data_IF_400964123639
#
_entry.id   IF_400964123639
#
_cell.length_a   1.000
_cell.length_b   1.000
_cell.length_c   1.000
_cell.angle_alpha   90.00
_cell.angle_beta   90.00
_cell.angle_gamma   90.00
#
_symmetry.space_group_name_H-M   'P 1'
#
loop_
_entity.id
_entity.type
_entity.pdbx_description
1 polymer ?
#
# COMPACT_ATOMS: atom_id res chain seq x y z
N UNK A 1 16.13 1.92 -30.81
CA UNK A 1 15.66 2.02 -29.65
C UNK A 1 14.41 2.73 -29.60
N UNK A 2 13.69 3.35 -30.53
CA UNK A 2 12.08 3.56 -30.64
C UNK A 2 11.13 2.42 -30.71
N UNK A 3 11.77 1.15 -30.04
CA UNK A 3 10.48 0.08 -30.36
C UNK A 3 10.53 -0.55 -28.85
N UNK A 4 11.20 0.68 -27.38
CA UNK A 4 11.40 -0.30 -26.50
C UNK A 4 10.21 0.99 -25.22
N UNK A 5 9.99 2.06 -25.69
CA UNK A 5 9.15 3.23 -25.44
C UNK A 5 7.92 2.86 -25.79
N UNK A 6 7.19 2.85 -26.97
CA UNK A 6 6.21 2.35 -27.85
C UNK A 6 5.77 0.92 -27.45
N UNK A 7 6.45 -0.07 -25.92
CA UNK A 7 5.65 -1.05 -25.74
C UNK A 7 5.23 -0.84 -24.15
N UNK A 8 5.78 -0.48 -23.60
CA UNK A 8 5.27 0.31 -21.97
C UNK A 8 4.22 0.75 -21.92
N UNK A 9 3.20 1.11 -23.03
CA UNK A 9 1.95 1.77 -22.77
C UNK A 9 0.70 0.82 -22.77
N UNK A 10 1.04 -0.46 -23.79
CA UNK A 10 -0.05 -1.02 -24.07
C UNK A 10 0.29 -2.34 -22.91
N UNK A 11 1.45 -2.48 -22.35
CA UNK A 11 1.65 -3.39 -21.44
C UNK A 11 1.13 -3.41 -19.79
N UNK A 12 1.15 -2.04 -19.60
CA UNK A 12 0.32 -1.58 -18.57
C UNK A 12 -0.35 -2.30 -17.84
N UNK A 13 -1.57 -3.22 -18.71
CA UNK A 13 -2.20 -4.07 -17.68
C UNK A 13 -1.27 -5.59 -17.37
N UNK A 14 -0.67 -5.64 -18.23
CA UNK A 14 0.34 -6.90 -17.79
C UNK A 14 1.16 -7.08 -16.64
N UNK A 15 1.58 -5.53 -16.24
CA UNK A 15 2.17 -5.54 -15.04
C UNK A 15 1.39 -5.67 -13.75
N UNK A 16 0.07 -5.88 -13.49
CA UNK A 16 -0.63 -6.20 -12.91
C UNK A 16 -0.27 -7.57 -11.27
N UNK A 17 0.17 -8.43 -12.35
CA UNK A 17 0.74 -9.95 -11.80
C UNK A 17 2.11 -9.73 -11.18
N UNK A 18 3.18 -8.69 -11.45
CA UNK A 18 3.28 -8.03 -10.07
C UNK A 18 3.22 -8.14 -8.39
N UNK A 19 1.82 -7.28 -8.87
CA UNK A 19 1.32 -7.15 -7.57
C UNK A 19 0.81 -8.76 -6.54
N UNK A 20 0.19 -9.95 -7.70
CA UNK A 20 0.29 -11.15 -7.21
C UNK A 20 1.91 -11.53 -6.34
N UNK A 21 2.68 -11.35 -7.14
CA UNK A 21 4.05 -11.83 -6.50
C UNK A 21 4.55 -11.11 -5.82
N UNK A 22 4.51 -9.73 -5.58
CA UNK A 22 4.95 -8.85 -4.62
C UNK A 22 4.24 -9.68 -2.96
N UNK A 23 3.01 -9.73 -3.60
CA UNK A 23 1.75 -10.13 -1.91
C UNK A 23 2.27 -11.30 -1.53
N UNK A 24 2.66 -12.33 -2.19
CA UNK A 24 2.94 -13.68 -1.69
C UNK A 24 3.94 -13.66 -1.61
N UNK A 25 4.99 -12.86 -2.02
CA UNK A 25 6.65 -12.94 -1.66
C UNK A 25 6.81 -12.87 -0.02
N UNK A 26 6.04 -12.45 0.99
CA UNK A 26 6.90 -12.98 2.30
C UNK A 26 6.55 -13.79 3.17
N UNK A 27 4.99 -14.99 1.72
CA UNK A 27 4.77 -16.11 2.21
C UNK A 27 6.07 -16.60 2.14
N UNK A 28 6.41 -16.68 0.82
CA UNK A 28 7.50 -17.78 -0.28
C UNK A 28 8.53 -17.39 0.63
N UNK A 29 9.06 -16.44 1.04
CA UNK A 29 10.55 -16.34 1.83
C UNK A 29 10.32 -16.99 3.02
N UNK A 30 9.39 -17.05 3.62
CA UNK A 30 9.04 -17.80 5.06
C UNK A 30 9.04 -19.07 5.02
N UNK A 31 8.59 -19.40 3.61
CA UNK A 31 8.72 -21.18 3.11
C UNK A 31 10.27 -21.76 3.19
N UNK A 32 10.39 -20.95 2.09
CA UNK A 32 12.04 -20.99 1.77
C UNK A 32 12.87 -21.33 3.05
N UNK A 33 12.73 -20.42 3.56
CA UNK A 33 13.33 -20.15 5.00
C UNK A 33 12.78 -21.55 5.45
N UNK A 34 12.03 -22.47 5.71
CA UNK A 34 11.48 -23.52 6.30
C UNK A 34 12.75 -24.83 5.40
N UNK A 35 12.80 -24.41 3.93
CA UNK A 35 12.89 -25.68 3.55
C UNK A 35 14.48 -25.25 3.28
N UNK A 36 15.34 -24.34 3.62
CA UNK A 36 16.31 -24.10 3.56
C UNK A 36 17.57 -24.68 4.76
N UNK A 37 16.38 -25.26 5.79
CA UNK A 37 17.01 -25.96 7.00
C UNK A 37 17.42 -27.42 7.11
N UNK A 38 16.51 -27.69 5.72
CA UNK A 38 16.57 -29.21 4.98
C UNK A 38 17.41 -29.47 4.43
N UNK A 39 18.39 -30.42 4.91
CA UNK A 39 19.86 -30.65 4.17
C UNK A 39 19.32 -31.31 2.83
N UNK A 40 18.41 -32.28 2.46
CA UNK A 40 17.71 -32.20 1.31
C UNK A 40 16.94 -31.50 0.40
N UNK A 41 17.19 -30.46 0.71
CA UNK A 41 16.71 -29.17 -0.44
C UNK A 41 17.61 -28.53 -0.45
N UNK A 42 18.72 -27.95 0.66
CA UNK A 42 20.06 -27.59 0.69
C UNK A 42 20.74 -28.15 -0.74
N UNK A 43 20.68 -29.54 -0.63
CA UNK A 43 21.28 -30.27 -2.11
C UNK A 43 20.75 -30.46 -2.92
N UNK A 44 19.58 -30.47 -3.28
CA UNK A 44 18.55 -30.19 -4.47
C UNK A 44 18.86 -28.84 -5.13
N UNK A 45 18.74 -27.83 -4.32
CA UNK A 45 18.94 -26.53 -4.96
C UNK A 45 19.99 -26.11 -5.23
N UNK A 46 21.13 -26.32 -4.72
CA UNK A 46 22.44 -26.24 -4.97
C UNK A 46 22.99 -27.38 -6.37
N UNK A 47 22.26 -28.38 -6.45
CA UNK A 47 22.17 -29.05 -7.41
C UNK A 47 21.70 -28.50 -9.13
N UNK A 48 20.88 -27.55 -8.39
CA UNK A 48 19.73 -27.18 -9.57
C UNK A 48 20.88 -26.17 -10.09
N UNK A 49 21.14 -24.78 -8.96
CA UNK A 49 22.10 -23.87 -9.46
C UNK A 49 22.69 -24.07 -10.40
N UNK A 50 23.89 -25.74 -10.10
CA UNK A 50 25.13 -25.81 -10.90
C UNK A 50 24.29 -26.62 -12.52
N UNK A 51 23.23 -26.79 -12.65
CA UNK A 51 22.87 -27.74 -13.71
C UNK A 51 22.17 -26.25 -14.73
N UNK A 52 21.94 -25.81 -14.21
CA UNK A 52 21.09 -23.89 -14.64
C UNK A 52 22.65 -23.25 -14.47
N UNK A 53 23.51 -23.67 -14.49
CA UNK A 53 24.94 -22.58 -14.65
C UNK A 53 25.03 -21.01 -13.20
N UNK A 54 24.06 -21.06 -12.91
CA UNK A 54 23.73 -19.83 -12.15
C UNK A 54 24.48 -19.02 -11.50
N UNK A 55 24.84 -18.10 -11.03
CA UNK A 55 25.83 -17.45 -10.17
C UNK A 55 25.73 -17.79 -8.89
N UNK A 56 26.58 -17.76 -8.15
CA UNK A 56 26.57 -18.14 -6.70
C UNK A 56 25.94 -17.00 -5.56
N UNK A 57 24.41 -16.70 -5.82
CA UNK A 57 23.68 -15.77 -5.23
C UNK A 57 23.27 -16.69 -4.14
N UNK A 58 23.21 -16.66 -2.86
CA UNK A 58 22.37 -17.57 -2.07
C UNK A 58 20.76 -17.36 -2.10
N UNK A 59 20.29 -18.09 -2.27
CA UNK A 59 19.09 -18.83 -1.73
C UNK A 59 18.35 -17.66 -0.63
N UNK A 60 19.00 -16.74 -0.90
CA UNK A 60 18.00 -15.75 -0.02
C UNK A 60 17.06 -15.02 -0.70
N UNK A 61 15.88 -15.05 0.39
CA UNK A 61 14.33 -14.27 0.07
C UNK A 61 14.95 -13.49 -0.59
N UNK A 62 15.68 -12.24 0.33
CA UNK A 62 15.80 -10.85 -0.22
C UNK A 62 16.20 -10.30 -1.52
N UNK A 63 16.62 -11.45 -2.28
CA UNK A 63 17.11 -10.58 -3.49
C UNK A 63 16.58 -11.59 -4.56
N UNK A 64 15.46 -11.86 -4.30
CA UNK A 64 13.87 -12.15 -5.57
C UNK A 64 14.16 -10.65 -6.48
N UNK A 65 14.83 -10.66 -7.60
CA UNK A 65 14.77 -9.53 -8.72
C UNK A 65 13.23 -9.29 -9.12
N UNK A 66 12.35 -9.80 -8.74
CA UNK A 66 11.05 -8.94 -9.83
C UNK A 66 10.65 -8.19 -8.78
N UNK A 67 10.66 -8.16 -7.57
CA UNK A 67 10.04 -6.64 -6.61
C UNK A 67 10.95 -5.90 -6.64
N UNK A 68 12.59 -5.55 -7.00
CA UNK A 68 13.52 -5.09 -7.34
C UNK A 68 13.42 -4.44 -8.94
N UNK A 69 12.93 -5.59 -8.98
CA UNK A 69 13.16 -4.72 -10.87
C UNK A 69 11.80 -3.72 -11.46
N UNK A 70 10.80 -4.11 -11.03
CA UNK A 70 9.27 -3.05 -11.15
C UNK A 70 9.81 -1.87 -10.48
N UNK A 71 10.95 -1.80 -9.23
CA UNK A 71 11.14 0.06 -8.94
C UNK A 71 12.40 1.00 -9.84
N UNK A 72 13.30 0.02 -10.06
CA UNK A 72 13.96 0.25 -11.10
C UNK A 72 14.08 0.86 -12.44
N UNK A 73 12.97 0.38 -12.91
CA UNK A 73 12.06 0.86 -13.91
C UNK A 73 11.93 2.78 -14.19
N UNK A 74 11.33 3.17 -13.31
CA UNK A 74 11.25 4.26 -13.46
C UNK A 74 12.39 5.33 -12.80
N UNK A 75 13.39 4.63 -12.41
CA UNK A 75 14.87 5.48 -12.19
C UNK A 75 15.75 5.02 -13.36
N UNK A 76 15.85 4.30 -14.31
CA UNK A 76 16.44 3.98 -15.33
C UNK A 76 15.75 4.80 -16.67
N UNK A 77 14.15 4.96 -16.48
CA UNK A 77 13.87 5.86 -17.41
C UNK A 77 13.93 7.12 -17.10
N UNK A 78 13.97 7.58 -15.46
CA UNK A 78 14.60 9.28 -15.03
C UNK A 78 15.60 9.12 -15.58
N UNK A 79 16.61 8.82 -15.61
CA UNK A 79 18.09 8.92 -15.83
C UNK A 79 17.97 9.08 -17.16
N UNK A 80 17.23 8.15 -18.19
CA UNK A 80 17.44 8.26 -19.74
C UNK A 80 17.03 9.53 -20.26
N UNK A 81 15.78 10.05 -19.89
CA UNK A 81 15.07 11.64 -19.92
C UNK A 81 16.00 12.82 -19.68
N UNK A 82 16.61 12.55 -18.45
CA UNK A 82 17.83 13.56 -17.79
C UNK A 82 18.63 13.98 -19.56
N UNK A 83 19.13 12.85 -19.97
CA UNK A 83 19.97 12.56 -21.14
C UNK A 83 19.88 12.82 -22.39
N UNK A 84 17.73 13.16 -22.43
CA UNK A 84 17.61 12.97 -23.96
C UNK A 84 17.04 14.24 -23.91
N UNK A 85 17.13 15.12 -24.91
CA UNK A 85 16.95 16.38 -25.58
C UNK A 85 15.83 16.66 -25.70
N UNK A 86 15.41 17.32 -25.19
CA UNK A 86 13.53 17.95 -25.31
C UNK A 86 13.37 17.66 -26.30
N UNK A 87 13.78 17.54 -27.44
CA UNK A 87 13.68 18.35 -29.45
C UNK A 87 14.20 16.59 -30.05
N UNK A 88 14.69 15.62 -29.13
CA UNK A 88 14.65 14.48 -29.47
C UNK A 88 13.19 13.53 -30.15
N UNK A 89 13.02 12.79 -30.89
CA UNK A 89 12.32 12.31 -31.24
C UNK A 89 11.45 11.11 -30.14
N UNK A 90 12.42 11.08 -29.02
CA UNK A 90 12.05 9.60 -28.18
C UNK A 90 11.78 10.49 -26.90
N UNK A 91 11.86 11.72 -26.60
CA UNK A 91 11.76 12.35 -25.62
C UNK A 91 10.42 12.32 -24.91
N UNK A 92 9.34 12.48 -25.60
CA UNK A 92 7.91 11.90 -25.50
C UNK A 92 7.67 11.14 -24.95
N UNK A 93 7.91 9.92 -25.77
CA UNK A 93 7.63 8.45 -25.89
C UNK A 93 8.51 8.04 -24.20
N UNK A 94 9.67 8.66 -23.89
CA UNK A 94 10.33 7.82 -22.93
C UNK A 94 9.48 8.96 -21.24
N UNK A 95 9.20 10.32 -21.60
CA UNK A 95 8.20 10.72 -20.65
C UNK A 95 6.90 9.54 -19.90
N UNK A 96 5.99 9.67 -21.81
CA UNK A 96 4.90 9.16 -20.98
C UNK A 96 4.84 7.17 -20.25
N UNK A 97 6.55 6.76 -21.04
CA UNK A 97 7.18 5.66 -20.50
C UNK A 97 7.45 5.84 -18.62
N UNK A 98 8.07 6.77 -18.78
CA UNK A 98 8.60 7.10 -17.01
C UNK A 98 7.23 7.66 -15.72
N UNK A 99 6.30 8.42 -16.42
CA UNK A 99 4.74 8.32 -16.22
C UNK A 99 4.56 7.05 -15.99
N UNK A 100 3.99 6.18 -16.96
CA UNK A 100 3.54 5.07 -16.94
C UNK A 100 4.24 3.77 -15.91
N UNK A 101 5.15 3.54 -15.96
CA UNK A 101 5.78 3.00 -14.80
C UNK A 101 5.84 3.45 -13.04
N UNK A 102 5.90 4.67 -13.39
CA UNK A 102 5.84 5.80 -11.46
C UNK A 102 4.42 4.89 -11.35
N UNK A 103 3.35 5.03 -12.12
CA UNK A 103 2.07 4.56 -11.38
C UNK A 103 1.66 3.14 -11.39
N UNK A 104 2.50 2.63 -12.18
CA UNK A 104 2.80 1.05 -12.21
C UNK A 104 3.41 0.61 -10.28
N UNK A 105 4.12 1.41 -10.10
CA UNK A 105 5.18 1.62 -9.13
C UNK A 105 4.23 1.77 -7.66
N UNK A 106 3.30 2.84 -8.20
CA UNK A 106 2.94 3.32 -6.87
C UNK A 106 1.43 2.51 -6.27
N UNK A 107 1.11 1.71 -7.52
CA UNK A 107 -0.29 0.64 -7.72
C UNK A 107 0.08 -0.50 -6.98
N UNK A 108 1.09 -0.83 -7.01
CA UNK A 108 1.53 -1.84 -6.29
C UNK A 108 2.10 -1.87 -4.84
N UNK A 109 2.77 -0.72 -4.58
CA UNK A 109 3.00 -0.57 -3.54
C UNK A 109 1.67 0.17 -2.88
N UNK A 110 0.99 0.81 -3.30
CA UNK A 110 -0.54 0.65 -2.57
C UNK A 110 -1.19 -0.31 -2.65
N UNK A 111 -1.45 -1.48 -3.06
CA UNK A 111 -2.02 -2.44 -3.10
C UNK A 111 -1.17 -3.62 -2.03
N UNK A 112 -0.18 -3.78 -1.96
CA UNK A 112 0.45 -3.86 -0.88
C UNK A 112 0.48 -3.41 0.54
N UNK A 113 0.45 -2.00 0.81
CA UNK A 113 -0.14 -1.32 2.05
C UNK A 113 -1.51 -2.05 2.66
N UNK A 114 -2.34 -1.47 1.37
CA UNK A 114 -3.77 -2.27 1.68
C UNK A 114 -3.75 -3.76 2.50
N UNK A 115 -3.06 -4.44 1.86
CA UNK A 115 -2.98 -6.14 2.48
C UNK A 115 -2.45 -5.82 4.21
N UNK A 116 -1.40 -5.23 3.84
CA UNK A 116 -0.79 -5.00 5.45
C UNK A 116 -1.97 -4.22 6.38
N UNK A 117 -2.66 -3.39 5.91
CA UNK A 117 -3.39 -3.14 6.79
C UNK A 117 -4.55 -3.30 6.84
N UNK A 118 -4.78 -4.78 6.29
CA UNK A 118 -6.07 -4.95 6.92
C UNK A 118 -6.12 -5.77 8.03
N UNK A 119 -5.09 -6.15 8.49
CA UNK A 119 -4.94 -6.62 10.47
C UNK A 119 -5.27 -5.45 11.09
N UNK A 120 -4.79 -4.09 10.49
CA UNK A 120 -4.41 -2.74 11.67
C UNK A 120 -6.39 -2.34 11.28
N UNK A 121 -6.91 -2.36 10.34
CA UNK A 121 -8.48 -2.20 10.49
C UNK A 121 -9.39 -3.61 11.24
N UNK A 122 -8.96 -4.62 11.11
CA UNK A 122 -9.52 -5.95 11.87
C UNK A 122 -9.59 -5.41 13.50
N UNK A 123 -8.37 -5.39 14.31
CA UNK A 123 -7.82 -4.65 15.07
C UNK A 123 -8.44 -3.49 15.21
N UNK A 124 -8.49 -2.53 14.84
CA UNK A 124 -9.46 -1.08 15.13
C UNK A 124 -10.79 -1.60 15.18
N UNK A 125 -11.48 -2.16 14.12
CA UNK A 125 -12.87 -2.77 14.38
C UNK A 125 -13.08 -3.52 15.76
N UNK A 126 -12.15 -4.25 15.90
CA UNK A 126 -12.39 -5.21 17.49
C UNK A 126 -11.99 -4.26 18.36
N UNK A 127 -11.43 -3.34 18.31
CA UNK A 127 -11.80 -2.12 19.73
C UNK A 127 -12.77 -1.07 19.36
N UNK A 128 -13.96 -1.43 18.89
CA UNK A 128 -14.77 -0.55 18.83
C UNK A 128 -16.06 -1.11 20.07
N UNK A 129 -16.13 -0.42 21.10
CA UNK A 129 -17.45 -1.39 22.01
C UNK A 129 -18.81 -0.65 21.75
N UNK A 130 -19.75 -1.71 21.70
CA UNK A 130 -20.84 -1.79 21.56
C UNK A 130 -21.50 -1.21 23.22
N UNK A 131 -22.22 0.33 22.70
CA UNK A 131 -23.02 0.79 23.99
C UNK A 131 -22.93 0.78 25.21
N UNK A 132 -22.31 0.84 26.15
CA UNK A 132 -22.28 0.56 27.36
C UNK A 132 -22.41 2.41 28.08
N UNK A 133 -23.05 2.55 28.89
CA UNK A 133 -22.74 3.48 29.52
C UNK A 133 -21.74 4.73 30.19
N UNK A 134 -20.47 4.47 29.50
CA UNK A 134 -19.58 4.66 30.18
C UNK A 134 -18.48 5.76 29.25
N UNK A 135 -19.40 7.06 29.28
CA UNK A 135 -18.82 8.29 28.51
C UNK A 135 -17.06 8.42 28.86
N UNK A 136 -16.13 8.07 28.48
CA UNK A 136 -14.97 7.70 28.62
C UNK A 136 -14.34 8.29 27.05
N UNK A 137 -13.09 9.33 26.96
CA UNK A 137 -12.88 10.18 25.37
C UNK A 137 -11.91 9.18 24.64
N UNK A 138 -11.82 8.20 25.11
CA UNK A 138 -10.89 7.40 24.39
C UNK A 138 -11.71 6.34 23.92
N UNK A 139 -12.84 5.96 24.24
CA UNK A 139 -13.87 5.20 23.88
C UNK A 139 -14.86 5.43 22.60
N UNK A 140 -14.28 4.24 21.47
CA UNK A 140 -15.47 5.14 20.29
C UNK A 140 -16.62 3.92 20.37
N UNK A 141 -17.75 4.68 19.92
CA UNK A 141 -18.95 3.81 20.38
C UNK A 141 -19.58 3.89 18.64
N UNK A 142 -20.06 2.64 17.78
CA UNK A 142 -19.97 2.38 16.78
C UNK A 142 -21.74 3.23 16.56
N UNK A 143 -21.76 3.77 15.44
CA UNK A 143 -23.03 4.55 15.71
C UNK A 143 -23.99 4.28 14.08
N UNK A 144 -22.92 3.82 13.39
CA UNK A 144 -23.49 3.02 12.09
C UNK A 144 -22.84 3.56 10.69
N UNK A 145 -23.12 2.86 9.69
CA UNK A 145 -22.28 3.48 8.47
C UNK A 145 -23.49 3.82 7.57
N UNK A 146 -22.32 4.29 6.30
CA UNK A 146 -23.08 4.88 5.12
C UNK A 146 -22.63 4.36 4.28
N UNK A 147 -23.35 3.86 2.88
CA UNK A 147 -22.53 2.92 1.66
C UNK A 147 -22.78 4.41 0.62
N UNK A 148 -21.57 4.60 0.12
CA UNK A 148 -20.78 5.48 -0.62
C UNK A 148 -21.46 4.82 -2.08
N UNK A 149 -21.63 4.32 -2.44
CA UNK A 149 -21.73 3.53 -3.48
C UNK A 149 -23.04 3.89 -4.74
N UNK A 150 -23.78 4.53 -3.87
CA UNK A 150 -25.20 5.02 -3.89
C UNK A 150 -25.20 7.05 -3.72
N UNK A 151 -24.45 7.42 -3.44
CA UNK A 151 -24.44 8.79 -3.03
C UNK A 151 -23.12 9.96 -4.03
N UNK A 152 -24.06 10.97 -3.89
CA UNK A 152 -23.42 11.95 -4.80
C UNK A 152 -22.77 13.35 -3.73
N UNK A 153 -21.74 13.36 -3.68
CA UNK A 153 -20.89 14.79 -2.60
C UNK A 153 -21.12 15.94 -3.28
N UNK A 154 -21.63 17.05 -2.67
CA UNK A 154 -22.38 17.59 -3.60
C UNK A 154 -21.84 19.01 -2.03
N UNK A 155 -20.64 20.02 -2.78
CA UNK A 155 -20.12 20.80 -2.42
C UNK A 155 -21.05 21.79 -1.87
N UNK A 156 -21.12 22.61 -0.58
CA UNK A 156 -22.29 23.62 -0.26
C UNK A 156 -21.56 24.75 -0.21
N UNK A 157 -21.79 26.12 -0.57
CA UNK A 157 -21.06 27.10 -0.20
C UNK A 157 -21.99 27.82 1.08
N UNK A 158 -20.43 28.76 1.97
CA UNK A 158 -20.70 29.23 3.04
C UNK A 158 -22.07 30.08 2.83
N UNK A 159 -22.84 29.94 3.79
CA UNK A 159 -24.40 31.02 3.57
C UNK A 159 -25.77 30.43 4.44
N UNK A 160 -26.70 31.19 4.61
CA UNK A 160 -27.84 30.11 4.74
C UNK A 160 -28.52 29.70 4.34
N UNK A 161 -28.79 28.47 4.42
CA UNK A 161 -29.55 27.11 3.75
C UNK A 161 -31.13 27.28 4.06
N UNK A 162 -31.66 27.22 2.81
CA UNK A 162 -32.74 27.31 1.94
C UNK A 162 -33.88 26.44 2.57
N UNK A 163 -32.92 25.44 2.56
CA UNK A 163 -34.22 24.03 3.46
C UNK A 163 -34.18 24.26 4.82
N UNK A 164 -33.46 24.31 5.29
CA UNK A 164 -32.60 23.96 6.56
C UNK A 164 -32.62 25.34 8.10
N UNK A 165 -32.85 26.40 7.51
CA UNK A 165 -32.90 28.15 7.70
C UNK A 165 -32.43 28.01 8.92
N UNK A 166 -30.81 27.69 9.25
CA UNK A 166 -29.60 27.62 9.46
C UNK A 166 -28.71 28.08 8.47
N UNK A 167 -27.39 28.90 9.28
CA UNK A 167 -26.08 29.34 8.59
C UNK A 167 -25.25 28.23 8.78
N UNK A 168 -25.03 27.85 7.27
CA UNK A 168 -24.07 26.58 7.47
C UNK A 168 -22.72 27.16 7.00
N UNK A 169 -21.52 27.17 7.55
CA UNK A 169 -20.33 27.26 7.39
C UNK A 169 -19.43 25.98 7.20
N UNK A 170 -18.39 26.11 6.04
CA UNK A 170 -17.96 24.64 5.72
C UNK A 170 -18.97 23.37 6.03
N UNK A 171 -19.75 23.42 4.95
CA UNK A 171 -20.50 21.93 4.87
C UNK A 171 -20.22 21.51 3.32
N UNK A 172 -21.11 20.37 3.40
CA UNK A 172 -20.89 19.55 1.81
C UNK A 172 -22.23 18.85 2.14
N UNK A 173 -22.71 18.30 1.24
CA UNK A 173 -23.91 17.02 1.61
C UNK A 173 -23.81 15.83 0.65
N UNK A 174 -24.45 15.00 1.29
CA UNK A 174 -24.22 13.31 0.91
C UNK A 174 -25.59 13.26 0.01
N UNK A 175 -25.85 13.04 -0.78
CA UNK A 175 -27.18 12.64 -1.66
C UNK A 175 -27.08 11.74 -2.33
N UNK A 176 -28.27 10.59 -1.84
CA UNK A 176 -28.46 9.25 -2.54
C UNK A 176 -29.85 9.62 -3.71
N UNK A 177 -29.23 9.69 -4.58
CA UNK A 177 -30.30 9.87 -5.67
C UNK A 177 -31.19 8.25 -6.08
N UNK A 178 -31.34 7.30 -5.79
CA UNK A 178 -31.89 6.31 -5.51
C UNK A 178 -32.68 5.93 -4.41
N UNK A 179 -32.22 6.58 -2.87
CA UNK A 179 -33.07 6.72 -2.08
C UNK A 179 -33.69 7.68 -1.51
N UNK A 180 -33.28 8.83 -2.25
CA UNK A 180 -33.57 10.52 -1.85
C UNK A 180 -33.30 10.68 -0.31
N UNK A 181 -32.28 9.96 0.27
CA UNK A 181 -31.68 10.43 1.98
C UNK A 181 -30.82 11.40 1.27
N UNK A 182 -30.78 12.55 2.17
CA UNK A 182 -29.64 13.27 2.38
C UNK A 182 -29.35 13.82 3.63
N UNK A 183 -27.60 13.77 3.44
CA UNK A 183 -26.53 13.57 4.83
C UNK A 183 -26.24 14.67 4.36
N UNK A 184 -26.65 15.65 5.43
CA UNK A 184 -25.73 17.54 5.74
C UNK A 184 -24.44 17.22 6.65
N UNK A 185 -23.42 17.12 6.29
CA UNK A 185 -22.20 16.96 7.19
C UNK A 185 -21.62 18.98 6.81
N UNK A 186 -20.69 19.29 8.42
CA UNK A 186 -20.55 20.55 8.60
C UNK A 186 -19.00 20.04 9.64
N UNK A 187 -17.86 20.63 8.60
CA UNK A 187 -16.80 20.87 9.33
C UNK A 187 -16.23 22.27 10.10
N UNK A 188 -15.46 21.75 11.39
CA UNK A 188 -15.50 23.02 11.96
C UNK A 188 -14.18 23.85 11.46
N UNK A 189 -13.41 23.73 10.13
CA UNK A 189 -12.68 24.50 9.55
C UNK A 189 -13.12 24.00 8.15
N UNK A 190 -12.33 25.31 7.33
CA UNK A 190 -12.16 25.20 5.25
C UNK A 190 -11.16 24.03 4.78
N UNK A 191 -10.24 23.73 5.75
CA UNK A 191 -8.75 22.99 5.55
C UNK A 191 -9.75 21.69 5.37
N UNK A 192 -10.53 21.17 6.96
CA UNK A 192 -10.93 19.96 6.90
C UNK A 192 -12.09 19.67 5.66
N UNK A 193 -12.99 20.37 5.82
CA UNK A 193 -14.05 20.68 4.54
C UNK A 193 -13.17 19.93 3.51
N UNK A 194 -12.39 20.87 3.11
CA UNK A 194 -11.30 20.88 1.25
C UNK A 194 -10.68 18.85 1.58
N UNK A 195 -9.95 17.98 2.92
CA UNK A 195 -9.40 17.05 2.85
C UNK A 195 -10.27 16.20 2.86
N UNK A 196 -11.87 16.31 3.34
CA UNK A 196 -13.08 15.41 3.53
C UNK A 196 -13.37 15.67 1.74
N UNK A 197 -13.77 16.52 1.00
CA UNK A 197 -13.76 16.19 -0.42
C UNK A 197 -13.11 15.91 -1.11
N UNK A 198 -11.23 15.98 -1.09
CA UNK A 198 -10.75 15.24 -1.53
C UNK A 198 -10.82 13.80 -1.03
N UNK A 199 -10.69 13.67 -0.65
CA UNK A 199 -10.86 11.75 0.28
C UNK A 199 -12.04 11.25 -0.23
N UNK A 200 -13.45 11.48 -0.43
CA UNK A 200 -14.29 11.12 -1.04
C UNK A 200 -14.00 11.21 -2.90
N UNK A 201 -13.20 12.11 -3.42
CA UNK A 201 -12.93 12.31 -4.69
C UNK A 201 -11.84 10.68 -5.01
N UNK A 202 -10.65 10.96 -3.92
CA UNK A 202 -9.72 9.67 -4.03
C UNK A 202 -10.39 8.38 -3.73
N UNK A 203 -11.11 8.17 -3.27
CA UNK A 203 -12.05 7.15 -2.66
C UNK A 203 -12.90 6.69 -4.16
N UNK A 204 -13.90 7.38 -4.64
CA UNK A 204 -14.42 7.24 -5.75
C UNK A 204 -13.62 6.80 -7.25
N UNK A 205 -12.46 7.48 -7.09
CA UNK A 205 -11.57 7.03 -8.13
C UNK A 205 -10.96 5.62 -7.95
N UNK A 206 -10.21 5.33 -6.47
CA UNK A 206 -10.00 4.07 -6.26
C UNK A 206 -10.99 2.76 -6.60
N UNK A 207 -12.30 3.18 -6.26
CA UNK A 207 -12.92 2.22 -6.77
C UNK A 207 -13.23 1.56 -7.85
N UNK A 208 -13.13 2.97 -8.93
CA UNK A 208 -13.09 3.07 -10.36
C UNK A 208 -11.84 1.75 -10.73
N UNK A 209 -10.65 2.12 -10.18
CA UNK A 209 -9.62 1.49 -10.46
C UNK A 209 -9.55 -0.08 -10.28
N UNK A 210 -10.18 -0.10 -9.00
CA UNK A 210 -10.13 -1.59 -8.17
C UNK A 210 -11.02 -2.55 -9.25
N UNK A 211 -12.08 -2.17 -9.32
CA UNK A 211 -13.47 -2.77 -10.14
C UNK A 211 -12.02 -2.77 -11.87
N UNK A 212 -11.98 -1.40 -12.49
CA UNK A 212 -10.92 -2.00 -13.70
C UNK A 212 -9.72 -2.87 -13.71
N UNK A 213 -9.18 -2.82 -12.66
CA UNK A 213 -8.41 -3.99 -12.32
C UNK A 213 -8.43 -5.39 -11.59
N UNK A 214 -9.90 -5.45 -11.38
CA UNK A 214 -10.35 -6.91 -10.73
C UNK A 214 -9.68 -6.65 -9.15
N UNK A 215 -9.42 -5.80 -8.50
CA UNK A 215 -8.89 -6.11 -7.56
C UNK A 215 -9.48 -5.88 -6.39
N UNK A 216 -9.99 -6.80 -5.78
CA UNK A 216 -10.76 -7.01 -4.29
C UNK A 216 -9.47 -7.75 -3.45
N UNK A 217 -9.92 -7.64 -2.28
CA UNK A 217 -9.53 -8.02 -0.61
C UNK A 217 -10.72 -9.18 -0.37
N UNK A 218 -9.82 -10.60 -0.64
CA UNK A 218 -10.73 -11.97 -0.57
C UNK A 218 -11.48 -12.21 0.77
N UNK A 219 -12.55 -12.76 0.60
CA UNK A 219 -13.17 -12.95 2.10
C UNK A 219 -12.14 -13.63 3.01
N UNK A 220 -11.24 -14.53 2.54
CA UNK A 220 -10.26 -15.72 3.12
C UNK A 220 -9.15 -14.70 3.67
N UNK A 221 -9.12 -13.53 3.27
CA UNK A 221 -8.11 -12.45 3.61
C UNK A 221 -8.79 -11.89 4.98
N UNK A 222 -9.83 -11.28 4.83
CA UNK A 222 -11.05 -11.04 5.60
C UNK A 222 -11.25 -11.63 7.26
N UNK A 223 -11.88 -13.06 7.16
CA UNK A 223 -11.95 -13.85 7.70
C UNK A 223 -10.07 -13.82 8.75
N UNK A 224 -9.04 -14.33 7.61
CA UNK A 224 -7.48 -14.12 8.86
C UNK A 224 -7.55 -12.99 9.72
N UNK A 225 -7.59 -11.93 9.27
CA UNK A 225 -7.59 -10.33 9.41
C UNK A 225 -8.47 -10.55 11.01
N UNK A 226 -9.71 -10.56 10.74
CA UNK A 226 -10.34 -11.23 12.08
C UNK A 226 -9.90 -11.90 13.17
N UNK A 227 -9.43 -12.94 12.78
CA UNK A 227 -8.94 -14.24 13.45
C UNK A 227 -7.67 -13.39 14.17
N UNK A 228 -6.65 -12.89 13.82
CA UNK A 228 -5.63 -12.08 14.38
C UNK A 228 -5.95 -11.06 15.70
N UNK A 229 -7.31 -10.30 14.84
CA UNK A 229 -7.20 -9.28 15.84
C UNK A 229 -8.03 -10.28 17.03
N UNK A 230 -8.48 -10.87 16.98
CA UNK A 230 -9.41 -11.81 18.36
C UNK A 230 -8.30 -12.26 19.05
N UNK A 231 -7.10 -12.74 18.77
CA UNK A 231 -5.84 -13.46 18.90
C UNK A 231 -5.00 -12.42 20.01
N UNK A 232 -4.91 -10.97 19.24
CA UNK A 232 -4.64 -10.10 20.35
C UNK A 232 -5.30 -9.65 21.18
N UNK A 233 -6.42 -9.57 21.46
CA UNK A 233 -7.48 -9.31 22.58
C UNK A 233 -7.15 -10.40 23.64
N UNK A 234 -7.26 -12.00 23.78
CA UNK A 234 -7.61 -12.93 24.45
C UNK A 234 -5.68 -12.59 25.10
N UNK A 235 -4.98 -12.14 24.50
CA UNK A 235 -3.48 -12.26 25.03
C UNK A 235 -3.44 -10.64 26.09
N UNK A 236 -4.26 -9.66 25.95
CA UNK A 236 -4.54 -8.28 26.41
C UNK A 236 -5.30 -8.11 27.84
N UNK A 237 -6.61 -9.71 28.11
CA UNK A 237 -7.09 -9.90 29.16
C UNK A 237 -6.21 -9.71 30.20
N UNK A 238 -6.71 -8.71 31.21
CA UNK A 238 -5.81 -8.31 33.01
C UNK A 238 -5.90 -9.75 33.29
N UNK A 239 -4.51 -10.28 34.12
CA UNK A 239 -4.31 -10.67 34.65
C UNK A 239 -5.26 -10.40 36.28
N UNK A 240 -6.35 -10.98 37.07
CA UNK A 240 -7.03 -10.81 38.14
C UNK A 240 -6.29 -9.52 38.84
N UNK A 241 -6.44 -8.26 39.28
CA UNK A 241 -5.52 -7.51 40.32
C UNK A 241 -6.36 -7.84 41.20
N UNK A 242 -6.23 -8.28 42.25
CA UNK A 242 -6.40 -8.05 43.79
C UNK A 242 -5.68 -6.49 43.86
N UNK A 243 -6.54 -5.36 44.48
CA UNK A 243 -5.67 -4.24 45.29
C UNK A 243 -5.34 -4.68 46.48
N UNK A 244 -4.22 -3.75 46.85
CA UNK A 244 -4.65 -2.62 46.98
C UNK A 244 -3.51 -1.70 46.89
N UNK A 245 -3.94 0.00 47.37
CA UNK A 245 -3.30 1.31 47.32
C UNK A 245 -1.87 1.16 47.52
N UNK A 246 -0.83 1.85 46.76
CA UNK A 246 -0.58 3.32 47.10
C UNK A 246 -0.55 4.18 45.73
N UNK A 247 -0.68 5.33 45.80
CA UNK A 247 0.02 6.45 44.84
C UNK A 247 1.32 6.22 44.54
N UNK A 248 1.90 6.18 43.56
CA UNK A 248 3.19 6.53 43.27
C UNK A 248 2.97 6.93 41.26
N UNK A 249 3.36 8.28 41.18
CA UNK A 249 3.49 8.67 39.88
C UNK A 249 4.23 8.34 38.87
N UNK A 250 3.44 7.47 37.95
CA UNK A 250 4.14 6.57 36.83
C UNK A 250 4.43 8.29 35.56
N UNK A 251 5.62 8.19 35.93
CA UNK A 251 6.15 8.88 34.61
C UNK A 251 5.59 8.73 32.98
N UNK A 252 5.15 9.31 32.65
CA UNK A 252 4.66 8.85 30.75
C UNK A 252 5.43 7.79 30.40
N UNK A 253 5.18 6.99 29.61
CA UNK A 253 5.56 6.08 28.28
C UNK A 253 6.07 7.14 27.96
N UNK A 254 7.22 7.63 27.29
CA UNK A 254 7.51 8.44 26.16
C UNK A 254 7.23 7.28 25.33
N UNK A 255 6.25 7.80 24.51
CA UNK A 255 5.58 7.19 23.06
C UNK A 255 7.06 7.20 22.37
N UNK A 256 8.07 6.24 22.35
CA UNK A 256 9.11 6.02 21.49
C UNK A 256 8.33 6.08 19.98
N UNK A 257 8.68 7.20 19.02
CA UNK A 257 8.45 7.64 17.79
C UNK A 257 9.05 6.85 17.06
N UNK A 258 9.54 5.13 17.18
CA UNK A 258 9.96 4.47 16.16
C UNK A 258 8.54 3.48 15.64
N UNK A 259 8.32 4.19 14.65
CA UNK A 259 7.54 3.54 13.10
C UNK A 259 8.01 2.14 13.00
N UNK A 260 6.91 1.10 13.21
CA UNK A 260 7.77 -0.29 12.93
C UNK A 260 7.84 -0.21 11.47
N UNK A 261 9.05 -0.56 10.83
CA UNK A 261 9.20 -0.53 8.89
C UNK A 261 8.45 -0.68 7.88
N UNK A 262 7.25 0.12 8.28
CA UNK A 262 6.62 -0.24 7.13
C UNK A 262 7.23 -0.65 5.76
N UNK A 263 7.60 -1.82 5.01
CA UNK A 263 8.10 -2.36 4.18
C UNK A 263 7.78 -1.42 2.84
N UNK A 264 7.62 -0.24 2.63
CA UNK A 264 7.78 0.75 1.50
C UNK A 264 8.73 -0.10 0.40
N UNK A 265 7.72 -0.07 -0.36
CA UNK A 265 9.12 -0.37 -1.62
C UNK A 265 9.33 0.93 -2.00
N UNK A 266 10.77 0.99 -1.44
CA UNK A 266 11.43 2.28 -1.53
C UNK A 266 11.79 2.52 -2.67
N UNK A 267 11.39 3.71 -3.59
CA UNK A 267 12.47 4.00 -4.79
C UNK A 267 13.75 4.44 -4.70
N UNK A 268 14.84 4.05 -3.50
CA UNK A 268 16.01 4.61 -3.46
C UNK A 268 16.79 3.69 -4.24
N UNK A 269 17.72 5.12 -4.36
CA UNK A 269 18.80 4.94 -5.51
C UNK A 269 19.72 4.09 -4.28
N UNK A 270 20.35 3.00 -5.14
CA UNK A 270 21.06 2.17 -4.24
C UNK A 270 22.85 2.86 -3.97
N UNK A 271 22.76 2.68 -2.61
CA UNK A 271 24.44 2.94 -2.24
C UNK A 271 24.99 2.16 -3.23
N UNK A 272 25.93 2.78 -3.98
CA UNK A 272 27.10 2.10 -4.65
C UNK A 272 28.38 1.61 -3.94
N UNK A 273 27.97 0.14 -3.79
CA UNK A 273 29.20 -0.82 -3.28
C UNK A 273 29.93 -0.98 -4.78
N UNK A 274 30.79 -1.34 -5.02
CA UNK A 274 31.15 -1.38 -6.16
C UNK A 274 31.04 -2.95 -6.64
N UNK A 275 30.24 -3.06 -7.58
CA UNK A 275 29.43 -3.97 -8.29
C UNK A 275 30.05 -4.64 -9.39
N UNK A 276 30.60 -5.86 -9.16
CA UNK A 276 31.35 -6.67 -9.95
C UNK A 276 30.53 -6.64 -11.36
N UNK A 277 29.55 -6.13 -11.33
CA UNK A 277 28.60 -6.54 -12.78
C UNK A 277 28.91 -5.86 -13.94
N UNK A 278 29.65 -4.52 -14.15
CA UNK A 278 30.20 -3.87 -15.39
C UNK A 278 31.61 -4.87 -15.39
N UNK A 279 32.03 -5.58 -14.87
CA UNK A 279 33.61 -6.83 -15.03
C UNK A 279 33.20 -7.41 -15.48
N UNK A 280 32.04 -7.69 -15.90
CA UNK A 280 31.63 -9.60 -16.68
C UNK A 280 30.54 -8.66 -18.10
N UNK A 281 30.38 -7.69 -18.55
CA UNK A 281 29.87 -7.36 -19.61
C UNK A 281 30.94 -7.20 -20.84
N UNK A 282 32.31 -6.57 -20.43
CA UNK A 282 33.16 -6.51 -21.15
C UNK A 282 33.72 -7.65 -21.66
N UNK A 283 33.96 -8.78 -21.03
CA UNK A 283 34.22 -10.28 -21.23
C UNK A 283 33.22 -11.54 -22.22
N UNK A 284 31.74 -10.86 -22.41
CA UNK A 284 31.32 -11.53 -23.56
C UNK A 284 30.79 -10.84 -25.07
N UNK A 285 31.66 -10.13 -25.07
CA UNK A 285 31.32 -9.30 -26.78
C UNK A 285 32.39 -10.11 -27.76
N UNK A 286 32.19 -11.56 -28.36
CA UNK A 286 32.74 -11.33 -29.66
C UNK A 286 32.25 -10.61 -31.04
N UNK A 287 32.40 -8.96 -30.63
CA UNK A 287 32.56 -8.63 -31.92
C UNK A 287 33.99 -8.56 -32.79
N UNK A 288 33.70 -10.08 -33.70
CA UNK A 288 34.66 -9.84 -34.46
C UNK A 288 34.28 -8.94 -35.61
N UNK A 289 35.78 -8.65 -35.97
CA UNK A 289 36.14 -7.24 -36.77
C UNK A 289 34.99 -7.04 -37.99
#
# INVERSE_FOLDING_TARGET
MSILTSSCTPQQANFQIYSEYCNNHPNACVELSRLTKLSKYVYFFEACRLLQKMIDISLDPGDFFPVQKICKYPLQLAELLKYTHPQHRDFKDVEAALYAMKNVAQLINERKRRLENIDKIAQWQSSIEDWEDLLRRDVLYYKGRVDMDGLEVVDLEDGKDRDLHMSIKNAFRLYGGTTGESHLLCARKTEQKQRWLKAFAKEREQVRLDQETGFSITELQRKQAMLNASKQQVARKPKAFSRPYYLTRQKHPALTASLPQQQVLVLAEPKRKPSTFWHSISRLAPFRK
#
